data_IF_903401294400
#
_entry.id   IF_903401294400
#
_cell.length_a   1.000
_cell.length_b   1.000
_cell.length_c   1.000
_cell.angle_alpha   90.00
_cell.angle_beta   90.00
_cell.angle_gamma   90.00
#
_symmetry.space_group_name_H-M   'P 1'
#
loop_
_entity.id
_entity.type
_entity.pdbx_description
1 polymer ?
#
# COMPACT_ATOMS: atom_id res chain seq x y z
N UNK A 1 19.72 -20.82 -80.73
CA UNK A 1 21.06 -21.20 -80.96
C UNK A 1 22.25 -20.35 -80.16
N UNK A 2 23.26 -20.76 -79.81
CA UNK A 2 24.58 -20.32 -79.56
C UNK A 2 24.59 -19.36 -78.62
N UNK A 3 25.25 -19.31 -77.30
CA UNK A 3 26.85 -19.80 -77.25
C UNK A 3 27.70 -18.71 -76.27
N UNK A 4 28.31 -19.37 -75.63
CA UNK A 4 29.27 -18.68 -74.54
C UNK A 4 29.94 -17.44 -75.19
N UNK A 5 30.04 -16.93 -74.08
CA UNK A 5 31.44 -16.07 -73.41
C UNK A 5 31.24 -14.96 -72.54
N UNK A 6 32.16 -14.78 -71.51
CA UNK A 6 33.10 -14.89 -70.79
C UNK A 6 33.40 -14.26 -69.64
N UNK A 7 34.14 -15.29 -68.67
CA UNK A 7 34.65 -14.86 -66.97
C UNK A 7 34.81 -13.16 -67.11
N UNK A 8 34.54 -13.08 -65.66
CA UNK A 8 35.63 -12.14 -65.02
C UNK A 8 35.14 -12.57 -63.57
N UNK A 9 35.75 -13.32 -62.68
CA UNK A 9 35.43 -13.50 -61.34
C UNK A 9 36.37 -12.30 -60.77
N UNK A 10 35.73 -11.43 -59.88
CA UNK A 10 36.47 -10.21 -59.55
C UNK A 10 35.74 -10.86 -58.04
N UNK A 11 36.65 -11.08 -57.07
CA UNK A 11 36.72 -11.57 -55.57
C UNK A 11 36.71 -10.31 -54.71
N UNK A 12 35.18 -9.93 -54.39
CA UNK A 12 34.77 -8.78 -53.53
C UNK A 12 35.33 -8.91 -52.24
N UNK A 13 35.94 -8.07 -51.57
CA UNK A 13 36.49 -8.48 -50.00
C UNK A 13 35.86 -7.61 -49.37
N UNK A 14 34.53 -8.13 -49.06
CA UNK A 14 33.62 -7.41 -48.23
C UNK A 14 34.12 -7.40 -46.83
N UNK A 15 34.52 -5.91 -47.00
CA UNK A 15 35.15 -5.04 -45.46
C UNK A 15 33.92 -4.97 -44.57
N UNK A 16 34.03 -6.02 -43.42
CA UNK A 16 32.26 -5.85 -42.45
C UNK A 16 32.57 -4.44 -41.67
N UNK A 17 32.24 -3.35 -42.11
CA UNK A 17 32.15 -2.06 -41.16
C UNK A 17 30.88 -3.13 -40.15
N UNK A 18 31.44 -3.26 -39.01
CA UNK A 18 30.62 -3.21 -37.55
C UNK A 18 30.58 -2.02 -37.03
N UNK A 19 28.85 -2.01 -36.99
CA UNK A 19 27.97 -1.12 -36.29
C UNK A 19 28.29 -1.46 -35.32
N UNK A 20 28.83 -0.76 -34.27
CA UNK A 20 28.86 -0.67 -32.19
C UNK A 20 26.83 -0.20 -32.70
N UNK A 21 26.15 -0.94 -32.39
CA UNK A 21 25.23 -0.73 -31.65
C UNK A 21 25.21 -0.12 -30.09
N UNK A 22 25.32 0.66 -29.48
CA UNK A 22 25.20 1.22 -28.59
C UNK A 22 23.97 0.79 -27.94
N UNK A 23 23.48 -0.48 -27.03
CA UNK A 23 22.40 -0.70 -26.41
C UNK A 23 21.92 0.17 -25.61
N UNK A 24 21.41 1.15 -25.72
CA UNK A 24 20.73 1.91 -23.99
C UNK A 24 20.18 0.68 -23.18
N UNK A 25 20.43 0.05 -22.86
CA UNK A 25 19.45 -0.77 -21.39
C UNK A 25 18.64 0.59 -20.63
N UNK A 26 17.35 0.56 -20.99
CA UNK A 26 16.41 1.18 -19.63
C UNK A 26 16.55 0.55 -18.30
N UNK A 27 17.36 1.51 -17.67
CA UNK A 27 17.14 0.93 -16.12
C UNK A 27 16.05 0.50 -15.93
N UNK A 28 15.86 -0.58 -14.97
CA UNK A 28 14.37 -0.34 -14.29
C UNK A 28 13.96 0.84 -13.62
N UNK A 29 12.99 1.02 -13.63
CA UNK A 29 12.35 2.08 -12.69
C UNK A 29 12.03 1.28 -11.33
N UNK A 30 12.72 1.70 -10.53
CA UNK A 30 12.38 1.03 -9.47
C UNK A 30 11.44 2.34 -9.09
N UNK A 31 9.88 1.08 -9.02
CA UNK A 31 8.17 2.30 -8.53
C UNK A 31 9.01 2.36 -7.13
N UNK A 32 8.74 3.93 -6.76
CA UNK A 32 8.79 4.11 -5.44
C UNK A 32 7.70 3.46 -4.78
N UNK A 33 7.77 2.56 -3.68
CA UNK A 33 6.98 1.78 -3.02
C UNK A 33 6.32 2.68 -2.01
N UNK A 34 4.99 2.78 -2.41
CA UNK A 34 3.45 3.48 -1.90
C UNK A 34 3.64 3.30 -0.94
N UNK A 35 3.23 4.31 0.90
CA UNK A 35 3.13 3.97 2.08
C UNK A 35 2.26 2.76 1.88
N UNK A 36 1.40 2.85 1.41
CA UNK A 36 0.13 2.21 1.31
C UNK A 36 -0.20 0.68 0.38
N UNK A 37 1.30 0.38 -0.22
CA UNK A 37 1.45 -1.00 -0.75
C UNK A 37 0.73 -1.95 -0.55
N UNK A 38 0.48 -3.21 -0.87
CA UNK A 38 -0.30 -4.33 -0.18
C UNK A 38 -1.22 -4.28 1.20
N UNK A 39 -1.86 -2.86 1.00
CA UNK A 39 -3.19 -2.80 2.16
C UNK A 39 -4.20 -2.11 1.47
N UNK A 40 -4.98 -2.95 1.80
CA UNK A 40 -6.77 -2.21 1.38
C UNK A 40 -7.43 -1.66 2.34
N UNK A 41 -7.22 -0.34 1.49
CA UNK A 41 -7.57 1.13 1.76
C UNK A 41 -9.38 1.67 1.01
N UNK A 42 -10.43 1.33 1.52
CA UNK A 42 -11.29 1.78 1.64
C UNK A 42 -13.02 1.98 2.42
N UNK A 43 -13.61 2.61 2.50
CA UNK A 43 -14.63 3.32 3.36
C UNK A 43 -15.60 3.01 2.87
N UNK A 44 -16.29 1.93 2.26
CA UNK A 44 -17.41 1.62 1.72
C UNK A 44 -18.41 1.23 2.61
N UNK A 45 -19.69 1.46 2.20
CA UNK A 45 -20.97 1.60 3.02
C UNK A 45 -21.00 0.10 3.99
N UNK A 46 -20.86 -0.49 3.24
CA UNK A 46 -20.78 -2.18 3.85
C UNK A 46 -19.67 -2.09 4.75
N UNK A 47 -18.63 -1.66 4.40
CA UNK A 47 -17.19 -2.09 5.83
C UNK A 47 -17.78 -1.13 6.77
N UNK A 48 -18.15 0.81 6.39
CA UNK A 48 -18.70 1.53 7.58
C UNK A 48 -19.63 0.94 8.36
N UNK A 49 -20.68 0.13 7.82
CA UNK A 49 -21.52 -0.36 8.86
C UNK A 49 -21.17 -1.69 10.04
N UNK A 50 -20.41 -2.52 8.93
CA UNK A 50 -19.81 -3.60 9.80
C UNK A 50 -18.38 -2.71 10.83
N UNK A 51 -18.19 -1.95 10.64
CA UNK A 51 -17.03 -1.24 11.58
C UNK A 51 -17.52 -0.72 12.44
N UNK A 52 -19.09 -0.20 12.50
CA UNK A 52 -19.19 0.84 13.11
C UNK A 52 -19.83 0.17 14.68
N UNK A 53 -20.06 -1.29 14.32
CA UNK A 53 -20.55 -2.30 15.70
C UNK A 53 -18.90 -2.47 16.47
N UNK A 54 -17.46 -2.42 15.94
CA UNK A 54 -16.89 -2.93 16.36
C UNK A 54 -16.25 -1.90 17.43
N UNK A 55 -16.34 -0.76 16.34
CA UNK A 55 -15.98 0.97 17.41
C UNK A 55 -16.99 0.84 18.68
N UNK A 56 -18.14 0.93 18.44
CA UNK A 56 -19.30 1.03 19.62
C UNK A 56 -18.63 -0.14 20.69
N UNK A 57 -18.94 -1.03 20.48
CA UNK A 57 -17.99 -2.04 20.92
C UNK A 57 -17.12 -2.04 21.75
N UNK A 58 -15.89 -1.37 21.46
CA UNK A 58 -14.46 -1.14 22.00
C UNK A 58 -14.55 0.25 22.78
N UNK A 59 -15.48 1.06 22.65
CA UNK A 59 -16.01 2.23 23.39
C UNK A 59 -16.91 1.92 24.44
N UNK A 60 -17.07 0.80 24.76
CA UNK A 60 -18.53 0.39 25.83
C UNK A 60 -19.73 0.87 25.77
N UNK A 61 -20.31 0.56 24.19
CA UNK A 61 -21.52 1.51 24.21
C UNK A 61 -21.81 2.76 23.91
N UNK A 62 -21.07 3.65 24.17
CA UNK A 62 -21.17 4.94 24.49
C UNK A 62 -21.69 5.41 23.84
N UNK A 63 -22.29 5.36 22.11
CA UNK A 63 -22.99 6.06 21.30
C UNK A 63 -23.62 5.11 19.75
N UNK A 64 -24.40 5.23 19.59
CA UNK A 64 -25.49 4.55 18.71
C UNK A 64 -24.04 4.19 17.32
N UNK A 65 -24.22 3.47 16.90
CA UNK A 65 -23.29 2.94 15.20
C UNK A 65 -23.42 3.88 14.06
N UNK A 66 -24.59 4.78 13.91
CA UNK A 66 -24.59 5.58 12.93
C UNK A 66 -23.64 6.86 13.16
N UNK A 67 -23.61 6.98 14.42
CA UNK A 67 -23.24 8.02 14.67
C UNK A 67 -21.80 8.02 14.75
N UNK A 68 -20.88 6.88 14.39
CA UNK A 68 -19.56 6.88 14.06
C UNK A 68 -19.05 6.84 12.50
N UNK A 69 -18.31 8.15 12.42
CA UNK A 69 -18.14 8.41 10.87
C UNK A 69 -16.18 7.88 10.75
N UNK A 70 -16.54 7.23 9.85
CA UNK A 70 -15.33 6.58 8.82
C UNK A 70 -14.64 7.48 7.71
N UNK A 71 -13.25 8.30 8.41
CA UNK A 71 -12.32 8.77 7.24
C UNK A 71 -11.93 7.62 6.06
N UNK A 72 -11.08 6.18 6.93
CA UNK A 72 -10.76 5.53 6.25
C UNK A 72 -10.51 4.05 7.17
N UNK A 73 -10.69 3.10 6.32
CA UNK A 73 -10.40 1.37 6.65
C UNK A 73 -9.28 0.91 6.13
N UNK A 74 -8.49 0.16 7.11
CA UNK A 74 -6.78 -0.05 6.18
C UNK A 74 -7.37 -1.67 6.61
N UNK A 75 -7.01 -2.52 5.30
CA UNK A 75 -6.85 -3.96 6.07
C UNK A 75 -5.34 -4.76 5.27
N UNK A 76 -4.70 -5.74 6.05
CA UNK A 76 -3.82 -6.50 5.66
C UNK A 76 -3.70 -7.65 6.57
N UNK A 77 -3.80 -8.81 6.03
CA UNK A 77 -4.08 -9.66 6.55
C UNK A 77 -4.83 -10.00 7.43
N UNK A 78 -4.47 -10.81 8.84
CA UNK A 78 -5.85 -10.51 10.02
C UNK A 78 -5.32 -9.42 10.76
N UNK A 79 -5.28 -8.32 10.48
CA UNK A 79 -5.02 -7.04 10.67
C UNK A 79 -5.87 -5.97 10.05
N UNK A 80 -6.29 -5.33 10.43
CA UNK A 80 -7.08 -3.49 10.60
C UNK A 80 -7.24 -2.52 11.47
N UNK A 81 -7.34 -1.93 10.40
CA UNK A 81 -7.15 -0.02 11.46
C UNK A 81 -8.49 0.50 10.47
N UNK A 82 -9.30 1.23 11.58
CA UNK A 82 -10.45 1.64 10.99
C UNK A 82 -10.30 3.76 11.93
N UNK A 83 -9.72 4.54 10.75
CA UNK A 83 -9.67 5.81 11.13
C UNK A 83 -11.09 6.29 11.26
N UNK A 84 -11.45 6.70 12.65
CA UNK A 84 -12.86 7.01 13.14
C UNK A 84 -12.95 8.35 13.53
N UNK A 85 -13.94 8.90 13.45
CA UNK A 85 -14.50 10.31 14.40
C UNK A 85 -15.78 9.80 15.07
N UNK A 86 -16.16 10.09 16.53
CA UNK A 86 -16.71 9.62 17.77
C UNK A 86 -17.28 10.64 18.20
N UNK A 87 -18.74 11.00 18.91
CA UNK A 87 -19.16 11.90 19.01
C UNK A 87 -19.06 12.18 20.60
N UNK A 88 -17.99 10.99 21.10
CA UNK A 88 -17.65 11.46 22.38
C UNK A 88 -16.40 11.20 22.57
N UNK A 89 -15.45 11.70 21.39
CA UNK A 89 -13.82 11.33 21.89
C UNK A 89 -13.55 12.06 20.52
N UNK A 90 -12.23 12.56 20.34
CA UNK A 90 -11.49 13.03 19.27
C UNK A 90 -11.15 11.92 18.08
N UNK A 91 -10.93 12.09 17.06
CA UNK A 91 -10.45 11.18 15.62
C UNK A 91 -9.16 10.37 16.10
N UNK A 92 -9.50 9.09 16.07
CA UNK A 92 -8.47 8.21 16.17
C UNK A 92 -8.19 6.76 15.65
N UNK A 93 -7.22 6.53 15.27
CA UNK A 93 -7.42 5.02 14.47
C UNK A 93 -7.46 3.70 15.29
N UNK A 94 -8.35 2.91 15.41
CA UNK A 94 -9.09 1.49 16.23
C UNK A 94 -7.88 0.79 15.53
N UNK A 95 -7.44 0.17 15.95
CA UNK A 95 -6.75 -1.18 15.71
C UNK A 95 -7.34 -2.67 15.77
N UNK A 96 -7.69 -3.64 15.80
CA UNK A 96 -8.55 -4.92 15.75
C UNK A 96 -7.30 -5.69 14.74
N UNK A 97 -7.49 -6.66 15.27
CA UNK A 97 -6.49 -7.84 15.10
C UNK A 97 -8.35 -9.08 15.14
N UNK A 98 -8.16 -10.46 13.64
CA UNK A 98 -8.90 -11.27 13.43
C UNK A 98 -8.14 -12.40 14.19
N UNK A 99 -8.91 -12.47 15.17
CA UNK A 99 -8.47 -14.06 15.97
C UNK A 99 -9.71 -15.37 16.14
N UNK A 100 -9.13 -16.27 15.64
CA UNK A 100 -10.64 -17.37 15.17
C UNK A 100 -11.53 -16.79 14.36
N UNK A 101 -11.38 -16.11 13.37
CA UNK A 101 -12.68 -15.60 12.70
C UNK A 101 -13.33 -14.45 13.22
N UNK A 102 -13.15 -13.57 14.43
CA UNK A 102 -13.66 -12.74 15.32
C UNK A 102 -12.48 -11.38 15.07
N UNK A 103 -13.46 -10.20 14.87
CA UNK A 103 -12.38 -8.98 15.05
C UNK A 103 -12.44 -8.36 16.09
N UNK A 104 -11.38 -8.59 17.08
CA UNK A 104 -11.01 -8.31 18.30
C UNK A 104 -10.05 -6.77 18.18
N UNK A 105 -10.97 -5.62 19.17
CA UNK A 105 -9.95 -4.65 19.28
C UNK A 105 -8.59 -4.83 20.56
N UNK A 106 -7.58 -4.03 19.38
CA UNK A 106 -6.15 -4.20 20.19
C UNK A 106 -5.93 -2.98 21.21
N UNK A 107 -5.80 -1.60 20.07
CA UNK A 107 -5.43 -0.17 20.94
C UNK A 107 -5.82 0.35 20.04
N UNK A 108 -5.85 1.58 20.37
CA UNK A 108 -6.40 3.15 19.78
C UNK A 108 -5.11 4.02 19.87
N UNK A 109 -4.69 4.70 18.46
CA UNK A 109 -4.29 5.51 18.20
C UNK A 109 -4.61 7.09 18.14
N UNK A 110 -4.48 8.02 19.07
CA UNK A 110 -4.78 9.29 18.82
C UNK A 110 -4.08 10.24 18.89
N UNK A 111 -4.58 11.47 18.41
CA UNK A 111 -3.62 12.49 18.96
C UNK A 111 -3.44 13.23 17.02
N UNK A 112 -2.80 14.54 17.10
CA UNK A 112 -1.88 14.87 15.75
C UNK A 112 -0.21 14.53 16.15
N UNK A 113 -0.23 14.15 14.76
CA UNK A 113 1.13 13.93 14.20
C UNK A 113 1.92 14.87 13.47
N UNK A 114 3.29 14.99 13.38
CA UNK A 114 3.52 15.82 12.29
C UNK A 114 4.47 14.52 11.27
N UNK A 115 4.81 14.70 10.29
CA UNK A 115 5.40 13.95 9.45
C UNK A 115 6.66 13.50 9.71
N UNK A 116 7.52 13.92 10.82
CA UNK A 116 8.42 13.70 11.34
C UNK A 116 8.35 12.43 11.94
N UNK A 117 7.53 12.48 12.53
CA UNK A 117 6.65 11.64 13.39
C UNK A 117 6.33 9.85 13.32
N UNK A 118 6.36 9.94 11.56
CA UNK A 118 6.12 8.33 10.97
C UNK A 118 6.84 7.56 11.33
N UNK A 119 8.12 7.28 11.25
CA UNK A 119 9.11 6.58 11.90
C UNK A 119 8.70 6.11 13.70
N UNK A 120 8.41 6.67 14.51
CA UNK A 120 7.43 6.85 15.88
C UNK A 120 6.39 5.57 15.82
N UNK A 121 5.48 6.06 14.92
CA UNK A 121 4.33 5.80 14.55
C UNK A 121 4.26 4.37 14.10
N UNK A 122 4.83 4.40 13.13
CA UNK A 122 5.07 2.99 12.91
C UNK A 122 5.96 2.07 13.51
N UNK A 123 7.05 2.55 14.55
CA UNK A 123 7.02 1.41 15.19
C UNK A 123 6.19 1.11 16.51
N UNK A 124 5.37 1.90 17.05
CA UNK A 124 4.08 1.91 17.79
C UNK A 124 3.60 0.73 17.18
N UNK A 125 3.10 0.56 16.13
CA UNK A 125 2.30 0.05 15.73
C UNK A 125 2.52 -1.33 15.19
N UNK A 126 3.59 -1.68 14.62
CA UNK A 126 4.81 -2.76 15.04
C UNK A 126 4.91 -3.38 16.22
N UNK A 127 4.75 -2.74 17.43
CA UNK A 127 5.05 -3.20 19.00
C UNK A 127 3.38 -3.53 19.24
N UNK A 128 2.96 -3.45 18.79
CA UNK A 128 0.99 -3.47 18.76
C UNK A 128 0.69 -4.60 18.17
N UNK A 129 1.72 -5.10 16.87
CA UNK A 129 1.61 -6.50 16.56
C UNK A 129 1.21 -6.34 15.08
N UNK A 130 0.92 -5.47 14.18
CA UNK A 130 -0.16 -5.11 13.11
C UNK A 130 1.49 -5.30 11.91
N UNK A 131 1.11 -5.80 10.71
CA UNK A 131 2.55 -6.33 9.57
C UNK A 131 2.58 -4.51 9.36
N UNK A 132 4.33 -4.94 8.87
CA UNK A 132 4.80 -3.87 8.48
C UNK A 132 4.39 -2.92 7.44
N UNK A 133 3.37 -3.29 6.33
CA UNK A 133 2.85 -2.67 5.47
C UNK A 133 1.96 -1.87 6.47
N UNK A 134 0.70 -2.78 6.93
CA UNK A 134 -0.25 -1.76 7.52
C UNK A 134 0.29 -0.68 9.02
N UNK A 135 1.55 -0.88 9.41
CA UNK A 135 1.64 -0.16 10.22
C UNK A 135 2.76 1.47 9.13
N UNK A 136 3.21 0.64 7.93
CA UNK A 136 3.46 2.10 7.02
C UNK A 136 2.54 3.04 6.78
N UNK A 137 1.74 2.35 6.05
CA UNK A 137 0.29 2.66 5.64
C UNK A 137 -0.93 3.83 6.94
N UNK A 138 -0.70 2.97 7.87
CA UNK A 138 -1.03 3.97 8.84
C UNK A 138 -0.26 5.09 9.18
N UNK A 139 1.22 5.19 9.36
CA UNK A 139 1.41 6.60 10.03
C UNK A 139 1.72 7.00 8.51
N UNK A 140 1.39 7.15 7.16
CA UNK A 140 1.62 7.97 6.13
C UNK A 140 0.05 8.71 6.21
N UNK A 141 -0.89 7.87 6.46
CA UNK A 141 -2.87 8.29 6.78
C UNK A 141 -2.46 9.32 7.77
N UNK A 142 -1.91 9.37 8.89
CA UNK A 142 -2.37 10.25 10.05
C UNK A 142 -1.30 11.17 9.94
N UNK A 143 -0.18 11.76 8.97
CA UNK A 143 0.75 12.40 8.86
C UNK A 143 0.65 13.42 8.07
N UNK A 144 -0.54 12.95 7.02
CA UNK A 144 -0.47 14.18 5.40
C UNK A 144 -2.17 14.01 5.35
#
# INVERSE_FOLDING_TARGET
>A
MSGLNGLIRRRTKIVVVGLAVLGVTPAPAFAADHACDGVKVEATKARKQEYAHLVVSAMDSKFKPAQAKFITIMESGNWSAAYVSTPVSDDGVMFFQTVNGKKQFRDVWGGYAEPSEKPELVSWAKKLGAPQDLAKCFAETVTE
#
